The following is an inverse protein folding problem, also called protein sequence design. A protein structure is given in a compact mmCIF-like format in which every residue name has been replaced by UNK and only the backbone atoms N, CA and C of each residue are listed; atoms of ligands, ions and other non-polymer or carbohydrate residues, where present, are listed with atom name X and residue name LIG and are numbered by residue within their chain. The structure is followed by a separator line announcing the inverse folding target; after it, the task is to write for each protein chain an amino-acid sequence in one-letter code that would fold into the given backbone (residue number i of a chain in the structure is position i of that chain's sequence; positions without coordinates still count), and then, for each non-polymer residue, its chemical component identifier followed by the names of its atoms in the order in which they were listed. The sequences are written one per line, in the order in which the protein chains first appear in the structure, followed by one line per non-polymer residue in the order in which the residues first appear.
data_IF_574876663363
#
_entry.id   IF_574876663363
#
_cell.length_a   1.000
_cell.length_b   1.000
_cell.length_c   1.000
_cell.angle_alpha   90.00
_cell.angle_beta   90.00
_cell.angle_gamma   90.00
#
_symmetry.space_group_name_H-M   'P 1'
#
loop_
_entity.id
_entity.type
_entity.pdbx_description
1 polymer ?
#
# COMPACT_ATOMS: atom_id res chain seq x y z
N UNK A 1 -62.59 3.22 27.08
CA UNK A 1 -61.98 4.15 25.55
C UNK A 1 -61.83 5.47 26.03
N UNK A 2 -60.89 6.16 25.65
CA UNK A 2 -60.56 7.28 25.04
C UNK A 2 -61.31 8.35 24.54
N UNK A 3 -61.57 9.58 25.21
CA UNK A 3 -62.30 10.83 24.36
C UNK A 3 -61.66 11.55 25.20
N UNK A 4 -61.45 12.78 23.95
CA UNK A 4 -60.19 13.99 23.81
C UNK A 4 -60.75 14.67 24.49
N UNK A 5 -59.55 15.94 25.07
CA UNK A 5 -59.74 17.62 25.35
C UNK A 5 -58.78 18.26 24.49
N UNK A 6 -58.94 19.05 24.45
CA UNK A 6 -58.96 20.07 23.22
C UNK A 6 -58.03 20.95 24.45
N UNK A 7 -56.22 21.42 23.25
CA UNK A 7 -55.73 22.99 23.80
C UNK A 7 -55.53 23.36 22.69
N UNK A 8 -55.49 24.68 22.83
CA UNK A 8 -55.13 25.78 21.63
C UNK A 8 -54.10 26.21 22.26
N UNK A 9 -53.30 26.98 21.73
CA UNK A 9 -52.36 27.35 21.20
C UNK A 9 -51.70 28.32 20.38
N UNK A 10 -51.67 29.62 20.66
CA UNK A 10 -51.84 30.56 19.80
C UNK A 10 -50.77 30.86 18.78
N UNK A 11 -50.61 31.34 17.78
CA UNK A 11 -49.80 32.43 16.89
C UNK A 11 -49.15 33.06 17.27
N UNK A 12 -48.31 33.34 17.06
CA UNK A 12 -46.83 34.63 16.95
C UNK A 12 -46.26 34.67 16.23
N UNK A 13 -46.42 35.71 15.48
CA UNK A 13 -45.15 36.17 14.70
C UNK A 13 -43.84 36.87 14.93
N UNK A 14 -43.09 36.37 14.98
CA UNK A 14 -41.61 37.83 14.14
C UNK A 14 -40.39 37.27 14.05
N UNK A 15 -39.85 37.58 12.80
CA UNK A 15 -38.70 37.93 11.95
C UNK A 15 -37.48 36.58 12.27
N UNK A 16 -37.10 36.15 11.33
CA UNK A 16 -35.75 35.72 10.33
C UNK A 16 -34.60 36.02 10.94
N UNK A 17 -33.88 34.83 11.26
CA UNK A 17 -32.63 34.83 10.85
C UNK A 17 -32.01 33.55 10.38
N UNK A 18 -31.72 33.59 8.95
CA UNK A 18 -31.62 32.75 8.16
C UNK A 18 -30.02 32.45 8.27
N UNK A 19 -29.12 31.65 9.32
CA UNK A 19 -27.70 31.22 9.41
C UNK A 19 -27.88 30.07 8.71
N UNK A 20 -27.25 29.69 7.77
CA UNK A 20 -27.23 28.56 6.73
C UNK A 20 -26.86 27.08 7.88
N UNK A 21 -27.84 26.03 7.85
CA UNK A 21 -27.49 24.16 7.93
C UNK A 21 -25.91 24.22 8.20
N UNK A 22 -25.97 23.30 9.07
CA UNK A 22 -24.65 23.06 9.70
C UNK A 22 -23.68 21.58 8.24
N UNK A 23 -24.03 22.14 7.20
CA UNK A 23 -23.27 20.94 6.34
C UNK A 23 -22.30 21.88 5.52
N UNK A 24 -22.61 23.24 5.63
CA UNK A 24 -21.45 24.02 5.09
C UNK A 24 -20.53 24.32 6.19
N UNK A 25 -20.60 23.76 7.29
CA UNK A 25 -19.59 24.15 8.18
C UNK A 25 -18.65 23.07 8.12
N UNK A 26 -18.97 22.29 8.37
CA UNK A 26 -18.37 20.80 8.27
C UNK A 26 -17.01 21.06 6.89
N UNK A 27 -17.94 21.53 5.74
CA UNK A 27 -17.25 21.64 4.51
C UNK A 27 -15.72 22.48 4.72
N UNK A 28 -16.28 23.42 5.63
CA UNK A 28 -15.44 24.55 5.04
C UNK A 28 -13.98 24.27 6.30
N UNK A 29 -14.25 23.06 7.81
CA UNK A 29 -12.71 22.99 8.22
C UNK A 29 -12.22 21.76 7.15
N UNK A 30 -12.54 21.09 6.62
CA UNK A 30 -12.02 20.30 5.83
C UNK A 30 -11.62 20.84 4.86
N UNK A 31 -11.81 22.02 3.79
CA UNK A 31 -10.89 22.89 3.52
C UNK A 31 -10.13 23.59 3.66
N UNK A 32 -10.44 24.06 4.76
CA UNK A 32 -9.30 25.07 5.59
C UNK A 32 -7.92 24.60 6.23
N UNK A 33 -7.92 22.66 6.61
CA UNK A 33 -7.20 21.81 6.82
C UNK A 33 -6.25 22.29 5.74
N UNK A 34 -6.97 21.08 4.16
CA UNK A 34 -6.67 21.02 3.11
C UNK A 34 -5.57 22.18 2.77
N UNK A 35 -6.01 23.95 2.88
CA UNK A 35 -5.37 24.34 2.74
C UNK A 35 -4.52 25.35 3.64
N UNK A 36 -4.33 24.47 4.96
CA UNK A 36 -3.39 24.88 5.74
C UNK A 36 -2.35 23.99 5.44
N UNK A 37 -2.57 22.50 4.99
CA UNK A 37 -1.65 21.74 4.89
C UNK A 37 -0.51 21.89 3.25
N UNK A 38 -1.47 22.85 2.38
CA UNK A 38 -0.89 23.48 1.27
C UNK A 38 -0.24 24.26 1.41
N UNK A 39 -0.57 25.02 2.35
CA UNK A 39 0.21 26.74 2.71
C UNK A 39 1.46 26.45 3.52
N UNK A 40 1.46 25.32 4.35
CA UNK A 40 2.57 24.76 5.37
C UNK A 40 3.49 24.40 3.84
N UNK A 41 3.04 23.87 2.79
CA UNK A 41 4.15 23.00 2.07
C UNK A 41 4.78 24.42 1.00
N UNK A 42 4.10 25.38 0.73
CA UNK A 42 4.71 26.08 0.19
C UNK A 42 5.82 27.42 0.90
N UNK A 43 6.20 26.87 2.24
CA UNK A 43 6.97 27.42 2.81
C UNK A 43 8.14 26.50 3.48
N UNK A 44 7.98 25.04 2.56
CA UNK A 44 9.15 24.27 2.87
C UNK A 44 10.35 24.37 1.87
N UNK A 45 9.96 25.29 0.52
CA UNK A 45 10.88 25.46 0.21
C UNK A 45 12.30 25.73 0.23
N UNK A 46 13.40 25.08 0.28
CA UNK A 46 14.81 25.17 0.36
C UNK A 46 15.90 25.41 -1.07
N UNK A 47 16.70 26.17 -0.55
CA UNK A 47 17.81 26.34 -1.46
C UNK A 47 18.40 25.05 -1.38
N UNK A 48 18.94 25.10 0.07
CA UNK A 48 19.86 23.48 -0.08
C UNK A 48 18.73 21.83 0.37
N UNK A 49 19.22 21.29 -0.57
CA UNK A 49 18.42 19.76 -1.11
C UNK A 49 18.89 18.86 -0.32
N UNK A 50 18.73 19.19 1.15
CA UNK A 50 18.93 18.09 2.41
C UNK A 50 18.17 16.99 2.03
N UNK A 51 18.93 15.72 2.43
CA UNK A 51 18.45 14.43 2.52
C UNK A 51 17.66 14.34 3.33
N UNK A 52 17.96 14.35 5.13
CA UNK A 52 17.63 14.62 5.76
C UNK A 52 16.31 15.36 6.35
N UNK A 53 15.87 16.36 5.69
CA UNK A 53 15.09 17.15 5.65
C UNK A 53 14.00 16.79 4.47
N UNK A 54 14.30 16.05 3.87
CA UNK A 54 13.55 15.56 2.18
C UNK A 54 12.95 14.59 2.76
N UNK A 55 13.60 13.24 3.46
CA UNK A 55 12.84 12.63 4.65
C UNK A 55 11.79 13.16 5.40
N UNK A 56 12.44 13.95 5.95
CA UNK A 56 11.45 14.10 7.38
C UNK A 56 10.50 14.68 6.60
N UNK A 57 10.52 15.41 5.82
CA UNK A 57 9.06 16.32 5.37
C UNK A 57 8.59 15.09 4.69
N UNK A 58 9.08 14.26 3.88
CA UNK A 58 7.88 12.55 3.31
C UNK A 58 7.37 12.11 4.07
N UNK A 59 7.73 11.84 5.19
CA UNK A 59 7.35 10.77 6.29
C UNK A 59 6.18 11.90 6.97
N UNK A 60 6.13 13.01 7.34
CA UNK A 60 4.97 13.85 7.85
C UNK A 60 4.34 14.24 6.76
N UNK A 61 4.22 14.60 5.33
CA UNK A 61 3.16 15.01 4.55
C UNK A 61 3.62 14.17 3.07
N UNK A 62 1.69 13.75 2.91
CA UNK A 62 1.88 13.29 1.31
C UNK A 62 2.40 14.23 0.35
N UNK A 63 3.67 14.13 -0.44
CA UNK A 63 4.43 14.80 -1.12
C UNK A 63 4.78 15.76 -0.72
N UNK A 64 5.03 15.59 0.64
CA UNK A 64 6.16 16.82 1.35
C UNK A 64 7.18 17.18 1.46
N UNK A 65 8.22 16.09 1.20
CA UNK A 65 9.88 16.02 0.61
C UNK A 65 9.80 16.12 -0.86
N UNK A 66 8.41 16.31 -2.11
CA UNK A 66 9.06 16.77 -3.29
C UNK A 66 8.59 18.30 -3.18
N UNK A 67 7.60 18.60 -2.38
CA UNK A 67 6.92 20.12 -2.04
C UNK A 67 8.66 20.87 -1.43
N UNK A 68 9.39 20.04 -0.45
CA UNK A 68 11.05 20.68 0.05
C UNK A 68 11.32 20.81 -1.15
N UNK A 69 11.52 19.76 -1.85
CA UNK A 69 12.62 20.06 -3.28
C UNK A 69 12.43 21.00 -4.40
N UNK A 70 10.94 21.58 -4.35
CA UNK A 70 11.01 22.66 -5.24
C UNK A 70 9.93 22.06 -6.02
N UNK A 71 9.51 20.84 -5.98
CA UNK A 71 8.72 20.03 -6.91
C UNK A 71 6.91 19.80 -6.81
N UNK A 72 6.26 21.04 -6.70
CA UNK A 72 4.94 20.78 -6.23
C UNK A 72 3.98 20.11 -7.50
N UNK A 73 4.64 19.80 -8.39
CA UNK A 73 3.62 18.69 -9.40
C UNK A 73 3.79 17.52 -8.81
N UNK A 74 4.61 17.01 -8.60
CA UNK A 74 4.63 15.74 -8.23
C UNK A 74 4.54 15.61 -6.53
N UNK A 75 4.92 16.71 -5.63
CA UNK A 75 3.64 16.92 -3.96
C UNK A 75 2.11 17.08 -4.49
N UNK A 76 1.82 17.43 -5.41
CA UNK A 76 0.19 17.28 -5.03
C UNK A 76 -0.59 16.33 -5.56
N UNK A 77 0.54 14.98 -6.66
CA UNK A 77 0.05 14.23 -7.47
C UNK A 77 -0.06 13.09 -5.88
N UNK A 78 1.56 12.90 -5.35
CA UNK A 78 0.94 12.03 -4.15
C UNK A 78 0.17 12.45 -3.33
N UNK A 79 -0.20 13.99 -2.79
CA UNK A 79 -1.09 14.67 -1.92
C UNK A 79 -2.54 14.01 -2.13
N UNK A 80 -2.80 14.60 -3.30
CA UNK A 80 -4.27 13.86 -4.34
C UNK A 80 -4.75 12.24 -3.82
N UNK A 81 -3.48 11.68 -4.61
CA UNK A 81 -3.83 10.25 -4.42
C UNK A 81 -3.58 9.48 -2.55
N UNK A 82 -3.33 10.08 -2.44
CA UNK A 82 -2.97 9.43 -0.44
C UNK A 82 -4.25 9.80 -0.09
N UNK A 83 -5.20 10.86 -0.43
CA UNK A 83 -6.00 11.91 0.40
C UNK A 83 -7.39 10.95 -0.12
N UNK A 84 -6.92 10.71 -1.51
CA UNK A 84 -8.45 10.13 -2.17
C UNK A 84 -8.73 8.79 -1.96
N UNK A 85 -7.63 8.12 -1.62
CA UNK A 85 -7.53 6.60 -1.25
C UNK A 85 -7.75 6.62 0.14
N UNK A 86 -7.45 7.24 1.11
CA UNK A 86 -7.47 7.34 2.44
C UNK A 86 -9.44 8.20 2.94
N UNK A 87 -9.76 9.29 1.98
CA UNK A 87 -10.66 9.42 2.26
C UNK A 87 -11.94 8.57 2.29
N UNK A 88 -11.79 7.63 0.47
CA UNK A 88 -12.30 6.54 0.02
C UNK A 88 -12.15 5.68 1.01
N UNK A 89 -11.17 4.84 1.87
CA UNK A 89 -11.02 3.75 2.69
C UNK A 89 -11.78 4.46 4.12
N UNK A 90 -12.01 5.64 4.60
CA UNK A 90 -12.46 5.81 5.92
C UNK A 90 -13.95 6.14 5.25
N UNK A 91 -14.87 6.28 4.27
CA UNK A 91 -16.02 6.11 3.58
C UNK A 91 -16.49 4.81 3.81
N UNK A 92 -16.08 3.81 4.01
CA UNK A 92 -16.26 2.39 3.18
C UNK A 92 -15.78 1.52 4.54
N UNK A 93 -15.54 2.10 5.12
CA UNK A 93 -14.96 1.16 6.43
C UNK A 93 -16.22 0.60 6.92
N UNK A 94 -17.30 1.09 7.30
CA UNK A 94 -18.36 0.42 8.09
C UNK A 94 -18.97 -0.61 6.81
N UNK A 95 -18.72 -0.70 6.02
CA UNK A 95 -18.95 -1.64 4.95
C UNK A 95 -17.76 -3.17 4.95
N UNK A 96 -17.00 -2.81 5.97
CA UNK A 96 -15.84 -4.10 5.57
C UNK A 96 -16.41 -5.09 6.48
N UNK A 97 -16.29 -6.42 5.92
CA UNK A 97 -16.48 -7.55 6.82
C UNK A 97 -15.58 -7.66 8.11
N UNK A 98 -15.71 -8.45 9.82
CA UNK A 98 -14.45 -8.39 10.23
C UNK A 98 -13.47 -9.37 9.52
N UNK A 99 -12.43 -9.12 9.66
CA UNK A 99 -11.66 -9.89 9.22
C UNK A 99 -11.24 -9.16 7.83
N UNK A 100 -11.78 -8.54 6.93
CA UNK A 100 -11.78 -8.09 5.79
C UNK A 100 -10.88 -6.71 6.04
N UNK A 101 -9.41 -7.09 4.83
CA UNK A 101 -8.65 -5.83 4.33
C UNK A 101 -9.20 -4.50 4.16
N UNK A 102 -8.97 -3.14 4.57
CA UNK A 102 -9.45 -1.87 4.08
C UNK A 102 -8.22 -1.65 2.64
N UNK A 103 -8.99 -2.15 1.65
CA UNK A 103 -8.03 -1.68 0.46
C UNK A 103 -7.50 -1.01 0.14
N UNK A 104 -8.14 0.87 0.52
CA UNK A 104 -7.78 1.82 0.50
C UNK A 104 -6.82 2.15 0.91
N UNK A 105 -6.83 1.95 2.74
CA UNK A 105 -6.13 2.00 3.64
C UNK A 105 -4.22 1.77 2.99
N UNK A 106 -4.53 0.32 2.82
CA UNK A 106 -3.52 -0.16 2.38
C UNK A 106 -2.57 0.59 1.14
N UNK A 107 -3.53 0.55 0.19
CA UNK A 107 -2.98 1.43 -1.08
C UNK A 107 -2.86 2.69 -0.80
N UNK A 108 -3.13 3.63 0.62
CA UNK A 108 -2.28 4.90 1.09
C UNK A 108 -1.07 4.83 1.80
N UNK A 109 -0.95 3.76 2.45
CA UNK A 109 0.43 3.57 2.93
C UNK A 109 1.29 2.84 1.62
N UNK A 110 1.35 1.99 0.71
CA UNK A 110 2.03 2.19 -0.04
C UNK A 110 2.21 3.02 -0.80
N UNK A 111 1.33 4.05 -1.56
CA UNK A 111 1.44 5.16 -2.14
C UNK A 111 2.63 6.45 -1.25
N UNK A 112 2.03 6.22 0.08
CA UNK A 112 3.10 7.10 1.26
C UNK A 112 4.44 6.43 1.14
N UNK A 113 4.68 4.99 1.14
CA UNK A 113 5.81 4.51 0.61
C UNK A 113 6.53 5.10 -0.45
N UNK A 114 6.27 4.89 -1.97
CA UNK A 114 6.51 5.38 -2.81
C UNK A 114 7.06 6.79 -2.80
N UNK A 115 6.24 7.78 -2.35
CA UNK A 115 6.19 9.37 -1.67
C UNK A 115 7.65 9.10 -1.36
N UNK A 116 7.90 8.75 -0.11
CA UNK A 116 9.18 8.84 0.58
C UNK A 116 9.95 8.57 -0.23
N UNK A 117 10.24 7.10 -1.04
CA UNK A 117 11.16 6.97 -2.34
C UNK A 117 11.75 8.32 -2.72
N UNK A 118 10.49 8.43 -3.37
CA UNK A 118 10.98 9.07 -4.93
C UNK A 118 11.71 10.50 -4.46
N UNK A 119 10.91 11.27 -3.41
CA UNK A 119 11.51 12.32 -3.02
C UNK A 119 12.77 12.29 -2.55
N UNK A 120 13.05 11.10 -2.00
CA UNK A 120 14.44 10.67 -1.73
C UNK A 120 15.36 10.62 -2.59
N UNK A 121 15.21 10.00 -3.73
CA UNK A 121 15.77 9.52 -4.64
C UNK A 121 15.94 11.02 -5.60
N UNK A 122 15.09 12.11 -5.41
CA UNK A 122 15.14 13.20 -6.62
C UNK A 122 16.21 14.05 -5.78
N UNK A 123 16.45 13.66 -4.50
CA UNK A 123 17.23 14.74 -3.40
C UNK A 123 18.78 14.25 -3.67
N UNK A 124 18.96 12.94 -3.93
CA UNK A 124 19.94 12.34 -4.03
C UNK A 124 20.38 12.84 -5.66
N UNK A 125 19.71 12.83 -6.57
CA UNK A 125 19.89 12.72 -8.12
C UNK A 125 20.59 14.14 -8.39
N UNK A 126 19.66 15.40 -6.96
CA UNK A 126 20.08 17.03 -7.23
C UNK A 126 21.29 17.26 -7.05
N UNK A 127 21.43 16.18 -5.84
CA UNK A 127 23.11 16.22 -5.25
C UNK A 127 23.95 15.87 -5.78
N UNK A 128 23.94 14.95 -6.94
CA UNK A 128 24.90 14.54 -7.75
C UNK A 128 25.38 12.85 -7.40
N UNK A 129 24.66 12.50 -6.00
CA UNK A 129 24.45 11.59 -5.13
C UNK A 129 26.03 11.59 -4.51
N UNK A 130 26.66 12.80 -3.81
CA UNK A 130 27.58 13.45 -2.72
C UNK A 130 26.94 12.60 -1.61
N UNK A 131 28.34 12.14 -0.90
CA UNK A 131 27.84 11.48 0.28
C UNK A 131 27.42 10.33 0.52
N UNK A 132 27.52 9.40 -1.01
CA UNK A 132 27.08 8.16 -1.15
C UNK A 132 27.81 6.94 -2.07
N UNK A 133 28.01 5.96 -1.26
CA UNK A 133 29.08 4.77 -2.15
C UNK A 133 28.16 4.10 -3.09
N UNK A 134 26.84 3.55 -2.39
CA UNK A 134 26.06 3.12 -3.41
C UNK A 134 25.88 4.03 -4.45
N UNK A 135 25.42 3.30 -5.47
CA UNK A 135 24.89 3.89 -7.08
C UNK A 135 23.38 4.07 -6.63
N UNK A 136 22.78 5.26 -6.97
CA UNK A 136 21.18 5.66 -7.43
C UNK A 136 20.72 5.14 -8.61
N UNK A 137 19.45 4.20 -8.16
CA UNK A 137 18.83 3.99 -9.72
C UNK A 137 17.84 5.31 -10.56
N UNK A 138 18.23 6.04 -11.59
CA UNK A 138 18.19 6.53 -12.32
C UNK A 138 16.79 6.76 -13.44
N UNK A 139 16.27 4.85 -13.24
CA UNK A 139 15.62 5.04 -13.92
C UNK A 139 13.93 6.09 -13.50
N UNK A 140 12.94 6.80 -14.70
CA UNK A 140 12.45 7.23 -14.54
C UNK A 140 10.86 6.46 -14.19
N UNK A 141 10.58 6.90 -12.48
CA UNK A 141 9.22 6.10 -12.13
C UNK A 141 8.59 5.28 -13.22
N UNK A 142 7.82 6.06 -13.95
CA UNK A 142 7.00 5.04 -15.07
C UNK A 142 7.58 3.87 -15.39
N UNK A 143 8.61 3.78 -15.80
CA UNK A 143 9.45 2.22 -16.34
C UNK A 143 9.66 1.30 -14.74
N UNK A 144 9.95 1.86 -14.07
CA UNK A 144 9.98 0.70 -12.71
C UNK A 144 8.19 0.62 -12.34
N UNK A 145 7.30 1.27 -12.83
CA UNK A 145 5.89 0.98 -12.23
C UNK A 145 5.49 0.01 -13.76
N UNK A 146 6.04 -0.30 -14.45
CA UNK A 146 5.64 -0.91 -15.64
C UNK A 146 6.93 -1.87 -15.88
N UNK A 147 7.96 -2.23 -14.62
CA UNK A 147 8.40 -3.12 -14.47
C UNK A 147 8.89 -4.77 -14.60
N UNK A 148 6.85 -4.79 -14.06
CA UNK A 148 6.53 -6.38 -14.10
C UNK A 148 6.00 -7.06 -14.85
N UNK A 149 5.79 -5.79 -16.35
CA UNK A 149 5.12 -6.18 -17.32
C UNK A 149 5.93 -6.42 -18.35
N UNK A 150 7.24 -6.11 -18.50
CA UNK A 150 8.72 -5.62 -19.06
C UNK A 150 8.65 -7.50 -19.56
N UNK A 151 8.93 -7.63 -20.47
CA UNK A 151 9.10 -9.33 -21.56
C UNK A 151 10.72 -9.38 -20.73
N UNK A 152 11.68 -8.71 -20.91
CA UNK A 152 13.04 -8.98 -20.37
C UNK A 152 12.94 -9.06 -19.03
N UNK A 153 11.92 -8.59 -17.59
CA UNK A 153 12.28 -8.90 -16.77
C UNK A 153 11.35 -10.14 -16.33
N UNK A 154 9.95 -10.38 -17.19
CA UNK A 154 9.41 -11.62 -17.45
C UNK A 154 10.38 -12.82 -17.26
N UNK A 155 10.73 -12.93 -18.36
CA UNK A 155 12.06 -13.89 -19.14
C UNK A 155 12.88 -14.06 -18.00
N UNK A 156 13.40 -13.48 -17.34
CA UNK A 156 14.54 -13.11 -16.45
C UNK A 156 14.38 -14.75 -15.47
N UNK A 157 15.32 -15.20 -15.32
CA UNK A 157 15.13 -17.10 -14.64
C UNK A 157 14.79 -16.49 -12.85
N UNK A 158 15.55 -14.96 -12.67
CA UNK A 158 15.11 -15.03 -10.76
C UNK A 158 13.49 -14.42 -10.96
N UNK A 159 12.70 -13.63 -11.65
CA UNK A 159 11.58 -13.42 -11.91
C UNK A 159 10.82 -14.82 -11.98
N UNK A 160 11.13 -15.44 -13.28
CA UNK A 160 10.24 -16.44 -13.40
C UNK A 160 10.66 -17.76 -12.16
N UNK A 161 11.36 -17.79 -10.96
CA UNK A 161 11.77 -18.75 -10.37
C UNK A 161 11.16 -18.66 -9.07
N UNK A 162 10.72 -17.01 -8.73
CA UNK A 162 10.28 -16.22 -7.17
C UNK A 162 8.80 -16.66 -8.20
N UNK A 163 8.11 -16.19 -9.10
CA UNK A 163 6.97 -16.68 -9.54
C UNK A 163 6.61 -17.89 -8.59
N UNK A 164 7.01 -19.34 -9.65
CA UNK A 164 6.48 -20.47 -9.07
C UNK A 164 7.49 -20.74 -7.91
N UNK A 165 8.08 -20.19 -7.07
CA UNK A 165 8.10 -19.77 -5.35
C UNK A 165 6.74 -19.54 -4.60
N UNK A 166 6.09 -18.62 -5.14
CA UNK A 166 5.15 -17.74 -4.83
C UNK A 166 4.12 -18.84 -5.01
N UNK A 167 3.86 -19.59 -6.52
CA UNK A 167 3.00 -21.29 -6.31
C UNK A 167 3.38 -22.14 -5.60
N UNK A 168 4.39 -22.13 -5.01
CA UNK A 168 4.90 -23.64 -4.22
C UNK A 168 4.20 -23.29 -2.47
N UNK A 169 5.22 -22.39 -2.51
CA UNK A 169 4.54 -21.96 -1.17
C UNK A 169 3.07 -21.72 -0.63
N UNK A 170 2.57 -21.13 -1.71
CA UNK A 170 0.67 -20.78 -1.10
C UNK A 170 0.24 -22.17 -1.36
N UNK A 171 0.49 -23.04 -2.38
CA UNK A 171 -0.23 -24.57 -2.66
C UNK A 171 -0.36 -25.32 -1.61
N UNK A 172 0.99 -25.32 -1.02
CA UNK A 172 1.45 -25.97 -0.01
C UNK A 172 1.04 -25.58 1.53
N UNK A 173 0.70 -24.84 1.73
CA UNK A 173 -0.18 -24.00 2.69
C UNK A 173 -1.55 -24.30 2.58
N UNK A 174 -2.25 -23.90 1.55
CA UNK A 174 -3.33 -24.39 1.56
C UNK A 174 -3.87 -25.61 1.24
N UNK A 175 -2.72 -26.87 0.60
CA UNK A 175 -3.13 -28.27 0.83
C UNK A 175 -3.02 -28.48 2.45
N UNK A 176 -2.17 -28.09 3.20
CA UNK A 176 -2.02 -28.11 4.36
C UNK A 176 -3.06 -27.87 5.79
N UNK A 177 -3.98 -27.25 4.93
CA UNK A 177 -5.29 -27.16 5.88
C UNK A 177 -6.33 -27.79 5.76
N UNK A 178 -6.56 -28.99 6.62
CA UNK A 178 -7.26 -30.00 6.29
C UNK A 178 -8.47 -29.56 6.48
N UNK A 179 -9.34 -28.26 6.54
CA UNK A 179 -11.00 -27.74 6.47
C UNK A 179 -10.29 -26.61 5.08
N UNK A 180 -9.76 -26.28 4.34
CA UNK A 180 -9.94 -25.93 3.41
C UNK A 180 -11.44 -25.94 2.67
N UNK A 181 -12.02 -25.25 1.90
CA UNK A 181 -13.35 -25.32 0.61
C UNK A 181 -12.69 -24.70 -0.67
N UNK A 182 -12.99 -26.31 -1.58
CA UNK A 182 -12.37 -25.72 -2.61
C UNK A 182 -13.37 -24.64 -3.38
N UNK A 183 -12.55 -24.03 -4.44
CA UNK A 183 -12.94 -22.90 -5.15
C UNK A 183 -14.22 -23.35 -5.99
N UNK A 184 -14.47 -24.42 -6.47
CA UNK A 184 -15.79 -24.53 -7.03
C UNK A 184 -16.99 -24.81 -6.40
N UNK A 185 -16.61 -25.00 -4.83
CA UNK A 185 -18.16 -24.97 -3.85
C UNK A 185 -18.39 -23.29 -3.26
N UNK A 186 -17.84 -22.47 -4.20
CA UNK A 186 -18.17 -20.91 -3.66
C UNK A 186 -19.04 -20.50 -4.53
N UNK A 187 -20.47 -20.18 -3.64
CA UNK A 187 -21.92 -19.75 -3.98
C UNK A 187 -21.59 -18.16 -4.01
N UNK A 188 -21.61 -17.23 -3.24
CA UNK A 188 -21.42 -16.34 -3.31
C UNK A 188 -19.74 -15.87 -2.61
N UNK A 189 -19.38 -14.35 -3.10
CA UNK A 189 -18.07 -13.50 -2.69
C UNK A 189 -18.50 -12.34 -2.03
N UNK A 190 -18.46 -11.81 -0.90
CA UNK A 190 -18.63 -10.78 -0.15
C UNK A 190 -17.96 -9.72 -0.11
N UNK A 191 -18.12 -8.51 -0.59
CA UNK A 191 -16.82 -7.80 -0.67
C UNK A 191 -17.72 -6.42 -0.30
N UNK A 192 -16.79 -5.70 0.49
CA UNK A 192 -17.32 -4.47 1.27
C UNK A 192 -18.77 -4.32 1.54
N UNK A 193 -19.72 -5.37 1.81
CA UNK A 193 -20.91 -5.97 2.46
C UNK A 193 -21.73 -5.94 0.77
N UNK A 194 -21.42 -5.88 -0.11
CA UNK A 194 -21.83 -6.40 -1.51
C UNK A 194 -21.53 -7.91 -1.52
N UNK A 195 -22.56 -8.32 -1.59
CA UNK A 195 -22.45 -10.02 -2.23
C UNK A 195 -22.87 -9.61 -4.11
N UNK A 196 -21.60 -10.66 -4.35
CA UNK A 196 -21.23 -10.61 -5.68
C UNK A 196 -21.57 -12.81 -6.18
N UNK A 197 -21.88 -12.82 -7.45
CA UNK A 197 -21.75 -14.10 -7.65
C UNK A 197 -20.44 -14.66 -7.83
N UNK A 198 -20.58 -16.18 -7.79
CA UNK A 198 -18.94 -16.63 -7.94
C UNK A 198 -18.05 -15.89 -8.84
N UNK A 199 -18.32 -15.84 -10.56
CA UNK A 199 -17.65 -15.39 -11.34
C UNK A 199 -17.65 -13.80 -11.62
N UNK A 200 -18.47 -12.99 -11.04
CA UNK A 200 -18.13 -11.57 -11.05
C UNK A 200 -17.40 -11.46 -9.59
N UNK A 201 -17.36 -11.76 -8.57
CA UNK A 201 -17.00 -11.89 -7.39
C UNK A 201 -15.19 -12.66 -7.36
N UNK A 202 -15.26 -13.38 -8.11
CA UNK A 202 -13.57 -13.92 -8.67
C UNK A 202 -12.75 -12.78 -9.52
N UNK A 203 -13.82 -12.33 -10.12
CA UNK A 203 -12.98 -10.94 -10.80
C UNK A 203 -12.39 -9.65 -9.77
N UNK A 204 -13.47 -9.69 -9.46
CA UNK A 204 -13.41 -8.44 -8.61
C UNK A 204 -12.46 -8.71 -7.65
N UNK A 205 -12.59 -9.77 -7.07
CA UNK A 205 -11.08 -10.13 -6.07
C UNK A 205 -9.31 -10.46 -6.94
N UNK A 206 -9.87 -11.28 -7.97
CA UNK A 206 -8.25 -10.81 -8.86
C UNK A 206 -8.25 -9.50 -9.37
N UNK A 207 -9.10 -8.52 -9.59
CA UNK A 207 -8.82 -7.25 -9.80
C UNK A 207 -8.22 -6.54 -8.55
N UNK A 208 -8.47 -6.49 -7.53
CA UNK A 208 -7.83 -5.95 -6.20
C UNK A 208 -6.81 -7.10 -5.93
N UNK A 209 -6.24 -7.83 -5.81
CA UNK A 209 -5.46 -8.84 -5.47
C UNK A 209 -4.44 -8.21 -6.54
N UNK A 210 -4.56 -8.69 -8.03
CA UNK A 210 -3.80 -7.66 -8.81
C UNK A 210 -3.00 -6.38 -8.54
N UNK A 211 -3.90 -5.66 -8.20
CA UNK A 211 -3.46 -4.29 -8.20
C UNK A 211 -2.97 -4.00 -6.36
N UNK A 212 -3.21 -4.78 -5.35
CA UNK A 212 -2.42 -4.76 -4.28
C UNK A 212 -1.41 -5.67 -4.61
N UNK A 213 -0.81 -6.69 -5.01
CA UNK A 213 0.11 -7.24 -5.66
C UNK A 213 1.41 -5.97 -6.27
N UNK A 214 0.41 -5.16 -6.87
CA UNK A 214 0.92 -4.40 -8.19
C UNK A 214 1.23 -2.79 -6.91
N UNK A 215 1.09 -2.60 -6.86
CA UNK A 215 1.18 -1.39 -5.66
C UNK A 215 2.21 -1.65 -4.32
N UNK A 216 2.02 -2.92 -3.58
CA UNK A 216 2.71 -3.36 -2.78
C UNK A 216 4.57 -3.54 -3.12
N UNK A 217 4.38 -4.37 -4.15
CA UNK A 217 5.70 -4.49 -4.80
C UNK A 217 6.35 -3.67 -5.67
N UNK A 218 5.53 -2.40 -6.32
CA UNK A 218 6.71 -1.06 -6.90
C UNK A 218 6.84 -0.55 -5.27
N UNK A 219 5.87 -0.14 -4.47
CA UNK A 219 6.04 0.30 -3.36
C UNK A 219 7.29 0.13 -2.12
N UNK A 220 7.14 -1.43 -2.27
CA UNK A 220 7.50 -1.79 -0.69
C UNK A 220 9.71 -1.91 -1.59
N UNK A 221 9.46 -2.29 -2.73
CA UNK A 221 10.76 -2.62 -3.31
C UNK A 221 11.45 -0.81 -3.36
N UNK A 222 10.97 -0.19 -3.71
CA UNK A 222 11.48 0.93 -3.78
C UNK A 222 11.66 2.04 -2.24
N UNK A 223 11.06 1.52 -1.12
CA UNK A 223 11.12 1.55 0.33
C UNK A 223 12.40 1.21 0.67
N UNK A 224 12.11 0.09 0.88
CA UNK A 224 13.21 -1.16 1.52
C UNK A 224 14.22 -0.83 0.21
N UNK A 225 14.39 -2.15 -0.81
CA UNK A 225 15.32 -1.73 -1.43
C UNK A 225 16.38 -0.45 -1.62
N UNK A 226 15.33 0.49 -2.28
CA UNK A 226 15.94 2.04 -2.64
C UNK A 226 16.33 2.75 -2.24
N UNK A 227 15.97 2.42 -0.81
CA UNK A 227 16.06 3.47 0.48
C UNK A 227 16.79 2.87 1.74
N UNK A 228 16.00 1.64 2.23
CA UNK A 228 15.82 1.25 3.99
C UNK A 228 17.81 0.57 3.45
N UNK A 229 17.51 -0.71 2.48
CA UNK A 229 19.06 -1.24 2.16
C UNK A 229 20.32 -0.45 1.75
N UNK A 230 19.89 0.63 0.96
CA UNK A 230 21.10 1.47 0.57
C UNK A 230 21.65 2.22 1.78
N UNK A 231 20.28 2.71 2.74
CA UNK A 231 21.17 3.63 4.09
C UNK A 231 21.94 2.83 5.34
N UNK A 232 21.33 1.43 5.08
CA UNK A 232 21.80 0.54 6.17
C UNK A 232 23.07 0.21 5.02
N UNK A 233 23.45 -0.22 4.01
CA UNK A 233 25.06 -0.42 2.81
C UNK A 233 25.68 0.62 3.10
N UNK A 234 25.27 2.23 3.43
CA UNK A 234 26.26 2.91 3.39
C UNK A 234 27.22 2.89 5.12
N UNK A 235 25.68 2.54 6.23
CA UNK A 235 25.98 2.55 7.57
C UNK A 235 27.02 1.18 8.11
N UNK A 236 26.88 -0.03 7.83
CA UNK A 236 27.09 -1.14 7.81
C UNK A 236 27.86 -2.03 6.90
N UNK A 237 27.51 -1.40 5.60
CA UNK A 237 28.56 -2.26 4.47
C UNK A 237 27.57 -3.16 4.03
N UNK A 238 28.14 -3.59 2.73
CA UNK A 238 26.73 -4.37 1.60
C UNK A 238 26.43 -5.31 2.43
N UNK A 239 26.76 -6.15 2.78
CA UNK A 239 26.90 -7.60 2.99
C UNK A 239 25.84 -7.42 4.39
N UNK A 240 25.77 -6.83 5.49
CA UNK A 240 25.60 -6.32 6.75
C UNK A 240 23.91 -5.61 6.34
N UNK A 241 24.11 -4.60 5.44
CA UNK A 241 23.05 -3.98 5.33
C UNK A 241 21.87 -4.82 4.80
N UNK A 242 22.11 -5.73 4.02
CA UNK A 242 21.18 -6.23 2.96
C UNK A 242 20.59 -7.23 4.50
N UNK A 243 21.32 -7.93 5.46
CA UNK A 243 20.93 -8.86 6.29
C UNK A 243 19.64 -8.24 7.09
N UNK A 244 19.99 -6.71 7.86
CA UNK A 244 19.51 -5.75 8.37
C UNK A 244 18.06 -5.21 7.56
N UNK A 245 18.34 -4.93 6.72
CA UNK A 245 16.97 -4.63 5.85
C UNK A 245 15.93 -5.65 5.45
N UNK A 246 16.44 -6.68 5.14
CA UNK A 246 15.76 -8.01 5.02
C UNK A 246 15.23 -8.49 6.19
N UNK A 247 15.50 -8.14 7.53
CA UNK A 247 15.68 -8.44 8.82
C UNK A 247 13.79 -7.06 9.00
N UNK A 248 14.51 -6.39 8.87
CA UNK A 248 13.33 -5.25 9.12
C UNK A 248 12.28 -5.50 8.32
N UNK A 249 12.37 -5.52 6.94
CA UNK A 249 11.26 -5.98 5.91
C UNK A 249 10.04 -7.56 6.41
N UNK A 250 11.20 -8.86 7.54
CA UNK A 250 10.09 -9.42 7.50
C UNK A 250 9.48 -9.02 9.25
N UNK A 251 10.26 -7.95 9.82
CA UNK A 251 9.93 -7.96 11.32
C UNK A 251 8.38 -7.23 10.52
N UNK A 252 8.31 -6.24 9.85
CA UNK A 252 7.34 -5.62 9.32
C UNK A 252 5.93 -6.54 9.24
N UNK A 253 6.03 -7.80 8.50
CA UNK A 253 5.61 -9.01 8.04
C UNK A 253 4.96 -9.66 9.19
N UNK A 254 5.10 -9.58 10.55
CA UNK A 254 4.92 -10.16 11.72
C UNK A 254 3.43 -9.10 12.36
N UNK A 255 2.50 -9.70 11.77
CA UNK A 255 1.16 -8.83 12.05
C UNK A 255 0.60 -9.02 13.83
N UNK A 256 0.79 -10.08 14.11
CA UNK A 256 0.86 -10.72 15.61
C UNK A 256 1.88 -11.68 16.47
N UNK A 257 2.49 -10.66 17.37
CA UNK A 257 3.37 -11.47 17.98
C UNK A 257 3.40 -12.26 19.17
N UNK A 258 2.25 -12.62 19.35
CA UNK A 258 2.08 -13.82 20.10
C UNK A 258 1.51 -14.88 19.29
N UNK A 259 1.62 -14.79 18.06
CA UNK A 259 1.02 -16.12 17.38
C UNK A 259 2.44 -16.52 16.30
N UNK A 260 2.35 -18.11 16.47
CA UNK A 260 3.56 -18.75 16.24
C UNK A 260 3.59 -18.39 14.33
N UNK A 261 1.86 -18.23 13.74
CA UNK A 261 1.88 -18.69 12.47
C UNK A 261 2.47 -17.27 11.25
N UNK A 262 1.99 -16.16 12.26
CA UNK A 262 2.44 -14.85 12.03
C UNK A 262 3.55 -14.41 12.11
N UNK A 263 4.88 -14.84 13.05
CA UNK A 263 6.29 -14.92 12.77
C UNK A 263 6.74 -16.25 11.92
N UNK A 264 5.97 -17.44 11.27
CA UNK A 264 6.50 -18.07 10.55
C UNK A 264 6.40 -16.75 9.05
N UNK A 265 5.47 -16.18 9.05
CA UNK A 265 5.00 -15.26 7.90
C UNK A 265 6.53 -14.36 7.65
N UNK A 266 6.34 -13.87 9.19
CA UNK A 266 7.69 -12.75 9.00
C UNK A 266 8.84 -13.55 8.85
N UNK A 267 9.25 -14.71 8.85
CA UNK A 267 10.91 -15.35 8.27
C UNK A 267 10.59 -15.46 7.39
N UNK A 268 9.27 -16.17 6.47
CA UNK A 268 9.08 -16.00 4.90
C UNK A 268 9.63 -14.74 4.27
N UNK A 269 8.90 -13.64 4.85
CA UNK A 269 9.10 -12.39 4.48
C UNK A 269 10.74 -12.02 4.50
N UNK A 270 11.40 -12.53 5.45
CA UNK A 270 12.94 -12.03 5.83
C UNK A 270 13.74 -13.16 4.77
N UNK A 271 13.08 -13.36 4.42
CA UNK A 271 13.90 -14.60 3.05
C UNK A 271 13.42 -13.94 1.84
N UNK A 272 12.60 -13.67 1.69
CA UNK A 272 12.22 -12.82 0.43
C UNK A 272 12.49 -11.31 0.37
N UNK A 273 12.49 -10.78 1.16
CA UNK A 273 13.56 -10.19 2.10
C UNK A 273 15.09 -9.63 0.96
N UNK A 274 15.69 -11.26 1.52
CA UNK A 274 17.29 -11.39 1.39
C UNK A 274 16.96 -11.54 -0.18
N UNK A 275 16.15 -12.58 -0.60
CA UNK A 275 16.79 -12.61 -2.25
C UNK A 275 16.12 -11.60 -3.04
N UNK A 276 15.06 -10.40 -2.84
CA UNK A 276 15.03 -9.11 -3.78
C UNK A 276 16.14 -8.41 -3.10
N UNK A 277 16.68 -8.07 -2.12
CA UNK A 277 17.89 -7.27 -1.59
C UNK A 277 19.20 -7.80 -2.31
N UNK A 278 19.53 -9.20 -2.87
CA UNK A 278 20.62 -9.82 -3.04
C UNK A 278 20.40 -9.24 -5.16
N UNK A 279 19.56 -9.70 -5.22
CA UNK A 279 18.63 -9.49 -6.76
C UNK A 279 18.72 -7.78 -7.30
N UNK A 280 18.09 -7.13 -5.95
CA UNK A 280 18.82 -5.79 -6.55
C UNK A 280 20.49 -5.39 -6.06
N UNK A 281 21.29 -5.83 -5.45
CA UNK A 281 22.71 -6.13 -5.25
C UNK A 281 23.20 -6.43 -6.71
N UNK A 282 22.54 -7.67 -7.25
CA UNK A 282 23.28 -8.26 -8.16
C UNK A 282 23.05 -7.12 -9.81
N UNK A 283 21.87 -6.81 -9.44
CA UNK A 283 21.38 -6.14 -10.41
C UNK A 283 22.19 -4.77 -11.30
N UNK A 284 23.11 -4.58 -10.38
CA UNK A 284 23.88 -3.19 -10.00
C UNK A 284 22.88 -1.70 -9.29
N UNK A 285 22.03 -2.05 -8.29
CA UNK A 285 21.06 -1.63 -7.48
C UNK A 285 19.73 -1.02 -8.71
N UNK A 286 19.90 -1.89 -9.58
CA UNK A 286 18.33 -1.71 -10.84
C UNK A 286 16.80 -2.29 -10.17
N UNK A 287 16.35 -1.42 -9.72
CA UNK A 287 14.82 -2.06 -9.06
C UNK A 287 13.65 -2.92 -9.80
N UNK A 288 14.20 -2.54 -11.27
CA UNK A 288 13.22 -3.36 -12.22
C UNK A 288 12.85 -4.83 -12.09
N UNK A 289 14.05 -5.50 -11.67
CA UNK A 289 13.90 -6.86 -11.73
C UNK A 289 13.37 -7.27 -10.08
N UNK A 290 13.66 -6.57 -8.84
CA UNK A 290 13.15 -7.03 -8.19
C UNK A 290 11.59 -6.62 -7.61
N UNK A 291 11.30 -5.37 -8.51
CA UNK A 291 10.27 -4.70 -8.76
C UNK A 291 9.31 -6.00 -8.87
N UNK A 292 9.38 -6.55 -10.54
CA UNK A 292 9.02 -7.50 -10.75
C UNK A 292 8.61 -8.93 -10.07
N UNK A 293 10.31 -9.49 -9.73
CA UNK A 293 9.99 -10.28 -8.76
C UNK A 293 9.13 -10.68 -8.09
N UNK A 294 9.02 -9.61 -7.25
CA UNK A 294 7.96 -9.33 -5.98
C UNK A 294 6.85 -9.30 -6.05
N UNK A 295 5.93 -8.22 -7.48
CA UNK A 295 4.88 -8.92 -8.15
C UNK A 295 4.17 -9.81 -8.54
N UNK A 296 5.28 -10.80 -9.59
CA UNK A 296 4.96 -11.98 -10.19
C UNK A 296 4.84 -13.33 -8.68
N UNK A 297 5.74 -12.73 -7.66
CA UNK A 297 5.50 -13.78 -6.42
C UNK A 297 4.06 -13.40 -5.95
N UNK A 298 3.88 -12.54 -5.37
CA UNK A 298 2.70 -11.86 -4.75
C UNK A 298 1.49 -12.34 -5.18
N UNK A 299 1.29 -12.17 -6.70
CA UNK A 299 0.00 -12.27 -7.52
C UNK A 299 -0.20 -13.73 -7.56
N UNK A 300 1.11 -14.37 -7.56
CA UNK A 300 1.19 -16.05 -8.09
C UNK A 300 0.59 -16.56 -6.49
N UNK A 301 1.04 -16.31 -5.72
CA UNK A 301 1.12 -16.53 -4.12
C UNK A 301 -0.20 -16.54 -3.94
N UNK A 302 -1.44 -15.14 -4.11
CA UNK A 302 -2.57 -15.12 -3.62
C UNK A 302 -3.33 -15.84 -4.11
N UNK A 303 -3.38 -15.18 -5.99
CA UNK A 303 -3.92 -16.35 -6.65
C UNK A 303 -4.27 -17.58 -6.67
N UNK A 304 -2.72 -18.80 -6.37
CA UNK A 304 -2.75 -20.19 -5.72
C UNK A 304 -3.56 -20.40 -4.62
N UNK A 305 -3.28 -19.31 -3.51
CA UNK A 305 -4.16 -19.99 -2.16
C UNK A 305 -5.54 -19.55 -2.44
N UNK A 306 -5.85 -18.34 -3.03
CA UNK A 306 -7.58 -18.47 -3.53
C UNK A 306 -7.93 -19.47 -4.07
N UNK A 307 -7.27 -20.08 -4.93
CA UNK A 307 -8.15 -21.13 -5.66
C UNK A 307 -8.19 -22.86 -5.04
N UNK A 308 -7.23 -23.03 -4.27
CA UNK A 308 -7.11 -23.81 -3.12
C UNK A 308 -8.05 -24.05 -2.20
N UNK A 309 -7.76 -22.61 -1.40
CA UNK A 309 -8.23 -22.25 -0.07
C UNK A 309 -8.87 -21.31 0.06
N UNK A 310 -9.93 -20.46 -0.53
CA UNK A 310 -10.72 -19.05 -0.75
C UNK A 310 -11.12 -19.07 0.45
N UNK A 311 -11.55 -19.49 1.35
CA UNK A 311 -11.98 -19.29 2.43
C UNK A 311 -11.09 -18.83 3.62
N UNK A 312 -9.80 -19.30 3.71
CA UNK A 312 -8.25 -18.27 3.81
C UNK A 312 -7.57 -17.45 3.15
N UNK A 313 -8.20 -16.64 2.25
CA UNK A 313 -8.15 -15.49 1.51
C UNK A 313 -7.08 -14.33 2.09
N UNK A 314 -6.28 -13.99 1.17
CA UNK A 314 -4.96 -12.89 2.24
C UNK A 314 -6.31 -11.62 2.04
N UNK A 315 -6.90 -11.27 1.46
CA UNK A 315 -7.79 -10.02 1.92
C UNK A 315 -9.15 -10.33 2.88
N UNK A 316 -9.16 -11.46 3.59
CA UNK A 316 -10.21 -11.37 4.39
C UNK A 316 -11.59 -11.10 4.22
N UNK A 317 -11.49 -11.46 3.11
CA UNK A 317 -13.00 -11.21 2.05
C UNK A 317 -13.74 -12.53 2.22
N UNK A 318 -15.13 -12.37 2.70
CA UNK A 318 -16.29 -13.41 3.57
C UNK A 318 -16.77 -14.10 1.92
N UNK A 319 -16.80 -15.55 1.97
CA UNK A 319 -17.04 -16.35 1.03
C UNK A 319 -18.61 -17.11 1.86
N UNK A 320 -19.30 -17.48 1.20
CA UNK A 320 -20.23 -18.27 1.23
C UNK A 320 -20.16 -19.42 0.15
N UNK A 321 -20.30 -20.68 0.62
CA UNK A 321 -19.92 -22.03 -0.33
C UNK A 321 -21.34 -23.04 0.12
N UNK A 322 -21.64 -23.62 -1.21
CA UNK A 322 -22.60 -24.39 -0.98
C UNK A 322 -22.06 -25.78 -0.42
N UNK A 323 -23.36 -26.44 0.07
CA UNK A 323 -23.40 -27.51 1.09
C UNK A 323 -22.82 -28.80 0.09
#
# INVERSE_FOLDING_TARGET
MQKPCIGIKQRNFTLQLWIGSGKSWMIRRKVITIIILLAITGLAQSEEKSITNTLLWSILLPGGGHFYLGQPTAGNIYLMAESLLFITGKSLENALASGEWNFFYINTLKIHELNIFTSYREARILNNNEGYTTPIDKTPLHKLILAPFRWENIKSPYVYGFFLAGIAINATEGYLNPQRKGFDRISTINIMNTGFDRECGTAVYEGMWLTLSFDSAVSEECAYRGLLQVECEETMGRTAGLFVSSGIFGLGHVTNWGDGKSWAYGGIATLSGLYLGWLFQKEGYRLEKPIAAHFWFNFAAGTTLFLIDPANNPLGIKMNFSF
#
